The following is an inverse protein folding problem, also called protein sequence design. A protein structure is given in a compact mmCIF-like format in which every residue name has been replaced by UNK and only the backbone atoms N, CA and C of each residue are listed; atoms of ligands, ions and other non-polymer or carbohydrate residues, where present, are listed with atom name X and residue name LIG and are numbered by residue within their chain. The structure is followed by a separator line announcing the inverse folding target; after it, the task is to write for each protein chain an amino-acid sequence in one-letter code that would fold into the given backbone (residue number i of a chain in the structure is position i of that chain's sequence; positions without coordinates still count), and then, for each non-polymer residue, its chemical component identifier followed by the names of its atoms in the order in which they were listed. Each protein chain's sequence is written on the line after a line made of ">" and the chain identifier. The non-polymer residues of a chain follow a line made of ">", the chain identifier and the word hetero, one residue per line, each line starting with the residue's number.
data_IF_962986827769
#
_entry.id   IF_962986827769
#
_cell.length_a   1.000
_cell.length_b   1.000
_cell.length_c   1.000
_cell.angle_alpha   90.00
_cell.angle_beta   90.00
_cell.angle_gamma   90.00
#
_symmetry.space_group_name_H-M   'P 1'
#
loop_
_entity.id
_entity.type
_entity.pdbx_description
1 polymer ?
#
# COMPACT_ATOMS: atom_id res chain seq x y z
N UNK A 1 -10.02 1.63 -6.49
CA UNK A 1 -8.93 2.22 -6.39
C UNK A 1 -7.73 1.89 -7.70
N UNK A 2 -7.16 2.94 -8.52
CA UNK A 2 -6.64 2.27 -9.76
C UNK A 2 -4.77 2.58 -9.83
N UNK A 3 -4.36 1.43 -9.92
CA UNK A 3 -2.72 1.36 -9.43
C UNK A 3 -2.29 2.06 -10.30
N UNK A 4 -3.09 2.70 -11.62
CA UNK A 4 -2.27 3.68 -12.66
C UNK A 4 -1.92 5.03 -11.98
N UNK A 5 -3.18 5.04 -11.53
CA UNK A 5 -3.27 6.62 -10.84
C UNK A 5 -2.02 6.89 -9.85
N UNK A 6 -1.82 5.76 -9.01
CA UNK A 6 -0.43 5.74 -8.10
C UNK A 6 0.73 5.84 -8.69
N UNK A 7 0.90 5.39 -9.88
CA UNK A 7 2.24 4.77 -11.04
C UNK A 7 3.42 6.19 -10.34
N UNK A 8 2.89 7.27 -10.94
CA UNK A 8 3.49 8.29 -10.58
C UNK A 8 4.33 8.53 -9.31
N UNK A 9 3.11 8.57 -8.09
CA UNK A 9 3.55 8.63 -7.07
C UNK A 9 4.30 7.84 -6.95
N UNK A 10 4.11 6.51 -6.66
CA UNK A 10 5.29 5.64 -6.30
C UNK A 10 6.88 5.56 -7.13
N UNK A 11 6.63 6.34 -8.24
CA UNK A 11 7.98 6.57 -9.07
C UNK A 11 8.43 7.44 -8.45
N UNK A 12 8.22 8.76 -7.95
CA UNK A 12 8.56 10.17 -7.23
C UNK A 12 8.65 9.49 -5.61
N UNK A 13 8.18 8.83 -5.20
CA UNK A 13 8.57 8.43 -3.99
C UNK A 13 10.00 7.79 -3.83
N UNK A 14 10.04 6.84 -4.90
CA UNK A 14 11.21 6.17 -5.33
C UNK A 14 12.19 6.61 -5.73
N UNK A 15 12.72 8.16 -6.33
CA UNK A 15 13.15 8.77 -7.10
C UNK A 15 13.49 8.27 -8.39
N UNK A 16 12.38 7.29 -9.23
CA UNK A 16 12.42 6.47 -10.60
C UNK A 16 11.97 7.55 -11.63
N UNK A 17 12.97 8.06 -12.48
CA UNK A 17 12.19 9.08 -13.32
C UNK A 17 11.63 8.46 -14.94
N UNK A 18 12.92 7.04 -15.26
CA UNK A 18 12.92 6.04 -15.67
C UNK A 18 11.28 5.49 -16.35
N UNK A 19 11.03 4.99 -17.37
CA UNK A 19 9.65 4.28 -17.46
C UNK A 19 10.64 2.70 -17.61
N UNK A 20 11.56 2.32 -17.29
CA UNK A 20 11.67 1.29 -17.99
C UNK A 20 10.86 -0.27 -16.68
N UNK A 21 11.15 0.74 -16.02
CA UNK A 21 10.44 -0.18 -14.57
C UNK A 21 8.80 -0.29 -14.05
N UNK A 22 8.02 0.70 -15.05
CA UNK A 22 6.88 1.29 -15.14
C UNK A 22 5.96 -0.28 -14.77
N UNK A 23 5.97 -1.12 -15.64
CA UNK A 23 5.10 -2.47 -15.49
C UNK A 23 5.53 -3.54 -14.46
N UNK A 24 6.72 -3.04 -13.76
CA UNK A 24 7.15 -3.96 -12.73
C UNK A 24 6.53 -3.05 -11.41
N UNK A 25 6.41 -1.54 -11.57
CA UNK A 25 6.02 -1.23 -10.36
C UNK A 25 4.46 -1.07 -10.43
N UNK A 26 4.08 -1.09 -11.12
CA UNK A 26 2.39 -1.41 -11.23
C UNK A 26 1.97 -2.85 -11.03
N UNK A 27 2.53 -3.88 -11.37
CA UNK A 27 2.42 -4.94 -10.52
C UNK A 27 2.50 -4.92 -9.20
N UNK A 28 3.28 -4.20 -8.71
CA UNK A 28 3.46 -4.37 -7.49
C UNK A 28 2.31 -3.68 -6.72
N UNK A 29 1.78 -2.25 -7.30
CA UNK A 29 0.65 -1.54 -6.53
C UNK A 29 -0.57 -2.51 -6.92
N UNK A 30 -0.57 -3.19 -7.73
CA UNK A 30 -1.94 -3.98 -7.97
C UNK A 30 -1.82 -5.06 -7.04
N UNK A 31 -0.17 -5.69 -6.56
CA UNK A 31 -0.21 -6.45 -5.45
C UNK A 31 -0.37 -5.98 -4.08
N UNK A 32 -0.11 -5.02 -3.87
CA UNK A 32 -0.40 -4.11 -2.71
C UNK A 32 -2.10 -4.52 -2.53
N UNK A 33 -2.85 -3.67 -3.76
CA UNK A 33 -4.08 -3.69 -3.52
C UNK A 33 -5.06 -4.81 -3.24
N UNK A 34 -4.32 -5.76 -3.96
CA UNK A 34 -4.96 -7.07 -3.39
C UNK A 34 -4.86 -7.36 -2.28
N UNK A 35 -3.77 -6.92 -1.69
CA UNK A 35 -3.26 -8.16 -0.61
C UNK A 35 -4.14 -7.47 0.33
N UNK A 36 -4.42 -5.98 0.21
CA UNK A 36 -4.51 -4.95 1.36
C UNK A 36 -6.88 -5.21 1.52
N UNK A 37 -6.81 -5.90 0.09
CA UNK A 37 -8.14 -5.79 0.16
C UNK A 37 -8.58 -7.44 0.65
N UNK A 38 -7.58 -8.39 0.65
CA UNK A 38 -7.78 -9.56 0.74
C UNK A 38 -7.93 -9.70 2.76
N UNK A 39 -7.29 -8.60 3.28
CA UNK A 39 -7.48 -8.35 5.09
C UNK A 39 -8.66 -8.13 5.36
N UNK A 40 -9.23 -7.74 4.35
CA UNK A 40 -10.72 -7.38 4.96
C UNK A 40 -10.97 -5.71 5.00
N UNK A 41 -9.98 -5.03 3.72
CA UNK A 41 -10.38 -3.69 3.71
C UNK A 41 -10.97 -3.01 2.46
N UNK A 42 -11.54 -2.35 2.40
CA UNK A 42 -12.35 -1.98 1.22
C UNK A 42 -11.27 -0.42 0.86
N UNK A 43 -10.89 -0.80 -0.28
CA UNK A 43 -9.53 0.49 -0.74
C UNK A 43 -10.63 1.53 -1.22
N UNK A 44 -11.12 3.40 -0.73
CA UNK A 44 -11.62 3.85 -1.18
C UNK A 44 -9.91 4.92 -1.92
N UNK A 45 -10.36 5.90 -2.70
CA UNK A 45 -9.99 7.11 -3.27
C UNK A 45 -9.16 8.31 -1.93
N UNK A 46 -9.23 7.79 -0.90
CA UNK A 46 -8.67 8.79 -0.16
C UNK A 46 -7.15 9.03 0.17
N UNK A 47 -6.57 9.98 0.73
CA UNK A 47 -5.20 10.37 0.79
C UNK A 47 -4.80 9.35 1.71
N UNK A 48 -5.34 8.93 2.93
CA UNK A 48 -4.83 7.62 3.73
C UNK A 48 -4.83 6.39 3.01
N UNK A 49 -5.77 5.77 2.34
CA UNK A 49 -5.70 4.44 1.37
C UNK A 49 -4.47 4.42 0.44
N UNK A 50 -4.81 5.78 -0.36
CA UNK A 50 -3.47 5.67 -1.39
C UNK A 50 -1.85 5.69 -0.52
N UNK A 51 -1.91 6.34 0.46
CA UNK A 51 -0.58 6.20 1.42
C UNK A 51 -0.09 4.84 2.00
N UNK A 52 -1.40 3.79 2.40
CA UNK A 52 -1.29 2.73 2.48
C UNK A 52 -1.04 2.04 1.61
N UNK A 53 -1.46 2.05 0.09
CA UNK A 53 -1.30 1.15 -1.39
C UNK A 53 0.39 1.46 -1.50
N UNK A 54 0.38 2.64 -1.33
CA UNK A 54 1.92 3.54 -1.99
C UNK A 54 3.19 2.45 -1.01
N UNK A 55 2.67 2.47 0.44
CA UNK A 55 3.75 2.56 1.41
C UNK A 55 4.04 0.85 1.03
N UNK A 56 3.28 -0.07 0.96
CA UNK A 56 2.78 -1.39 0.99
C UNK A 56 3.70 -1.68 0.08
N UNK A 57 3.24 -1.08 -1.37
CA UNK A 57 3.81 -1.56 -2.85
C UNK A 57 5.56 -0.97 -2.74
N UNK A 58 5.89 -0.22 -2.14
CA UNK A 58 7.14 0.10 -2.02
C UNK A 58 7.98 -0.89 -1.51
N UNK A 59 7.27 -1.19 -0.08
CA UNK A 59 8.10 -2.32 0.94
C UNK A 59 7.99 -3.59 -0.31
N UNK A 60 6.79 -3.91 -0.78
CA UNK A 60 7.27 -5.22 -2.03
C UNK A 60 8.26 -4.61 -2.87
N UNK A 61 8.75 -3.87 -3.14
CA UNK A 61 9.34 -3.19 -4.23
C UNK A 61 11.18 -3.14 -3.46
N UNK A 62 11.10 -3.24 -2.67
CA UNK A 62 12.49 -3.64 -1.69
C UNK A 62 12.51 -4.54 -1.39
N UNK A 63 11.76 -5.06 -0.90
CA UNK A 63 11.91 -6.65 -0.54
C UNK A 63 11.92 -7.40 -1.47
N UNK A 64 11.88 -7.49 -2.82
CA UNK A 64 12.57 -8.24 -3.62
C UNK A 64 13.77 -7.77 -3.68
N UNK A 65 14.72 -7.30 -3.41
CA UNK A 65 16.15 -7.35 -3.16
C UNK A 65 16.83 -7.85 -1.72
N UNK A 66 15.90 -8.02 -0.64
CA UNK A 66 16.39 -7.73 0.63
C UNK A 66 15.34 -9.27 1.61
N UNK A 67 14.14 -9.59 1.47
CA UNK A 67 13.77 -10.35 1.84
C UNK A 67 13.34 -10.59 3.41
N UNK A 68 13.17 -9.13 3.70
CA UNK A 68 13.23 -8.05 4.72
C UNK A 68 11.70 -8.78 5.01
N UNK A 69 10.92 -8.89 6.43
CA UNK A 69 9.97 -8.76 7.15
C UNK A 69 9.06 -7.54 6.79
N UNK A 70 7.85 -7.10 6.60
CA UNK A 70 7.09 -6.02 6.75
C UNK A 70 7.29 -4.77 7.86
N UNK A 71 7.96 -3.59 6.92
CA UNK A 71 8.24 -2.78 8.22
C UNK A 71 6.86 -2.48 9.25
N UNK A 72 7.04 -2.32 10.72
CA UNK A 72 5.99 -2.22 11.31
C UNK A 72 5.18 -0.96 11.35
N UNK A 73 5.83 0.18 10.62
CA UNK A 73 4.82 1.00 10.19
C UNK A 73 3.75 0.80 9.15
N UNK A 74 4.28 -0.21 7.83
CA UNK A 74 3.07 -0.24 6.96
C UNK A 74 2.03 -1.46 8.01
N UNK A 75 2.81 -2.36 8.57
CA UNK A 75 1.72 -3.08 9.42
C UNK A 75 0.89 -2.58 10.65
N UNK A 76 1.35 -1.79 11.01
CA UNK A 76 0.75 -0.92 11.82
C UNK A 76 -0.45 0.07 10.97
N UNK A 77 -0.10 0.72 10.08
CA UNK A 77 -1.29 1.53 9.38
C UNK A 77 -2.26 0.68 8.61
N UNK A 78 -2.11 -0.89 8.20
CA UNK A 78 -3.00 -1.57 7.63
C UNK A 78 -3.77 -2.10 8.97
N UNK A 79 -3.40 -2.69 9.61
CA UNK A 79 -4.02 -3.18 10.84
C UNK A 79 -4.75 -1.92 11.28
N UNK A 80 -4.75 -0.71 11.25
CA UNK A 80 -5.56 0.46 12.02
C UNK A 80 -6.35 0.70 10.80
N UNK A 81 -6.27 0.47 9.42
CA UNK A 81 -7.57 0.52 8.16
C UNK A 81 -8.51 -0.43 8.35
N UNK A 82 -7.95 -1.84 8.82
CA UNK A 82 -8.74 -2.79 8.41
C UNK A 82 -9.49 -2.82 10.17
N UNK A 83 -8.73 -2.81 11.25
CA UNK A 83 -9.29 -2.67 12.74
C UNK A 83 -10.39 -1.71 12.87
N UNK A 84 -9.49 -0.32 12.73
CA UNK A 84 -10.21 1.06 13.01
C UNK A 84 -11.16 1.45 12.77
N UNK A 85 -12.53 0.78 12.22
CA UNK A 85 -13.33 1.15 12.20
C UNK A 85 -14.44 0.35 13.08
N UNK A 86 -13.98 -1.19 13.38
CA UNK A 86 -14.48 -1.60 14.33
C UNK A 86 -13.77 -1.27 15.52
N UNK A 87 -12.80 -1.20 15.78
CA UNK A 87 -12.54 -0.60 16.95
C UNK A 87 -12.85 0.79 17.78
N UNK A 88 -13.28 1.23 16.28
CA UNK A 88 -14.04 2.84 17.10
C UNK A 88 -15.96 2.53 17.39
N UNK A 89 -15.92 1.33 16.58
CA UNK A 89 -17.25 1.16 16.42
C UNK A 89 -17.05 0.24 18.50
N UNK A 90 -16.49 -0.31 18.41
CA UNK A 90 -16.28 -1.11 20.04
C UNK A 90 -15.39 -0.39 21.03
N UNK A 91 -14.58 0.94 20.54
CA UNK A 91 -13.89 1.01 21.84
C UNK A 91 -15.02 2.28 22.21
N UNK A 92 -15.83 3.11 21.49
CA UNK A 92 -16.89 3.64 21.82
C UNK A 92 -18.01 3.23 22.60
N UNK A 93 -18.11 1.99 23.24
CA UNK A 93 -19.16 1.10 23.76
C UNK A 93 -18.37 1.53 24.72
#
# INVERSE_FOLDING_TARGET
>A
MNAETLLPLMKLDLGISSDAFDERLLGKLNTAIERIEAEGCTLSDSEADKDLVLMYAEWLWRERVSGNAMPRMVRWALNNRVLGPKAAAGGTS
#
